data_IF_963050719811
#
_entry.id   IF_963050719811
#
_cell.length_a   1.000
_cell.length_b   1.000
_cell.length_c   1.000
_cell.angle_alpha   90.00
_cell.angle_beta   90.00
_cell.angle_gamma   90.00
#
_symmetry.space_group_name_H-M   'P 1'
#
loop_
_entity.id
_entity.type
_entity.pdbx_description
1 polymer ?
#
# COMPACT_ATOMS: atom_id res chain seq x y z
N UNK A 1 -17.74 -2.03 11.35
CA UNK A 1 -16.32 -1.08 11.29
C UNK A 1 -14.80 -1.39 10.89
N UNK A 2 -14.45 -2.83 11.84
CA UNK A 2 -13.51 -3.99 11.74
C UNK A 2 -13.64 -4.02 9.92
N UNK A 3 -13.96 -4.59 9.50
CA UNK A 3 -14.70 -5.28 8.21
C UNK A 3 -14.33 -4.65 7.04
N UNK A 4 -14.98 -3.45 7.20
CA UNK A 4 -14.80 -2.39 6.53
C UNK A 4 -13.33 -1.75 6.30
N UNK A 5 -12.61 -1.40 7.42
CA UNK A 5 -11.16 -0.88 7.02
C UNK A 5 -10.20 -2.15 6.17
N UNK A 6 -10.46 -3.24 6.71
CA UNK A 6 -10.12 -4.41 5.76
C UNK A 6 -10.05 -4.69 4.10
N UNK A 7 -11.71 -4.60 4.39
CA UNK A 7 -12.25 -4.79 2.59
C UNK A 7 -11.41 -2.93 1.69
N UNK A 8 -11.71 -2.12 2.91
CA UNK A 8 -11.24 -0.76 2.14
C UNK A 8 -9.68 -0.70 1.55
N UNK A 9 -9.01 -1.32 2.32
CA UNK A 9 -7.62 -1.88 2.25
C UNK A 9 -6.82 -2.57 1.07
N UNK A 10 -7.57 -3.45 1.23
CA UNK A 10 -7.68 -5.21 0.28
C UNK A 10 -8.45 -4.77 -1.48
N UNK A 11 -9.42 -3.84 -1.03
CA UNK A 11 -9.50 -3.07 -2.70
C UNK A 11 -8.51 -2.13 -3.20
N UNK A 12 -7.86 -1.57 -2.28
CA UNK A 12 -6.60 -0.39 -2.54
C UNK A 12 -5.61 -1.17 -2.85
N UNK A 13 -5.53 -2.29 -2.36
CA UNK A 13 -4.14 -3.52 -3.09
C UNK A 13 -4.86 -3.73 -4.28
N UNK A 14 -6.02 -4.00 -4.68
CA UNK A 14 -6.67 -4.45 -5.45
C UNK A 14 -6.54 -3.21 -6.69
N UNK A 15 -6.96 -2.12 -6.45
CA UNK A 15 -6.50 -1.14 -7.34
C UNK A 15 -4.93 -0.75 -7.83
N UNK A 16 -4.13 -1.28 -6.94
CA UNK A 16 -2.56 -1.44 -7.41
C UNK A 16 -2.58 -1.65 -8.44
N UNK A 17 -2.87 -2.92 -8.08
CA UNK A 17 -2.46 -4.57 -9.55
C UNK A 17 -3.18 -4.03 -10.75
N UNK A 18 -4.45 -3.56 -10.83
CA UNK A 18 -4.97 -2.70 -11.88
C UNK A 18 -4.50 -1.36 -12.90
N UNK A 19 -3.42 -0.97 -12.10
CA UNK A 19 -2.57 0.31 -12.61
C UNK A 19 -3.54 1.45 -12.85
N UNK A 20 -4.38 1.67 -11.64
CA UNK A 20 -5.24 2.92 -12.44
C UNK A 20 -4.35 4.14 -11.19
N UNK A 21 -3.21 4.09 -10.74
CA UNK A 21 -2.46 5.15 -10.67
C UNK A 21 -2.60 5.43 -11.93
N UNK A 22 -3.06 6.93 -12.44
CA UNK A 22 -3.33 8.22 -13.16
C UNK A 22 -1.69 8.07 -14.15
N UNK A 23 -1.51 6.99 -15.22
CA UNK A 23 -0.54 7.00 -16.22
C UNK A 23 -0.58 8.35 -16.59
N UNK A 24 0.20 9.37 -16.48
CA UNK A 24 0.59 10.60 -16.97
C UNK A 24 0.12 9.92 -18.76
N UNK A 25 -0.56 10.40 -19.41
CA UNK A 25 -0.61 9.95 -21.07
C UNK A 25 0.70 10.86 -21.58
N UNK A 26 0.83 12.07 -21.02
CA UNK A 26 1.64 13.36 -21.49
C UNK A 26 2.96 12.37 -21.76
N UNK A 27 3.40 11.69 -20.80
CA UNK A 27 5.20 11.25 -21.42
C UNK A 27 4.89 10.43 -22.91
N UNK A 28 3.97 9.80 -23.18
CA UNK A 28 4.22 9.13 -24.64
C UNK A 28 4.59 10.06 -26.14
N UNK A 29 4.69 11.69 -25.95
CA UNK A 29 5.20 11.89 -26.91
C UNK A 29 7.42 12.08 -26.35
N UNK A 30 6.98 11.72 -25.63
CA UNK A 30 8.83 11.88 -24.93
C UNK A 30 9.81 10.79 -25.35
N UNK A 31 10.87 11.23 -25.68
CA UNK A 31 12.14 10.01 -26.26
C UNK A 31 12.27 9.03 -25.52
N UNK A 32 12.69 7.80 -25.87
CA UNK A 32 12.82 6.42 -25.23
C UNK A 32 13.19 6.81 -23.58
N UNK A 33 14.50 7.61 -23.69
CA UNK A 33 15.60 7.90 -22.26
C UNK A 33 14.85 8.14 -21.61
N UNK A 34 13.83 9.16 -21.64
CA UNK A 34 12.70 9.99 -20.32
C UNK A 34 12.26 9.08 -20.06
N UNK A 35 11.48 8.52 -20.53
CA UNK A 35 10.36 7.65 -20.83
C UNK A 35 10.79 6.56 -19.75
N UNK A 36 11.68 6.02 -19.98
CA UNK A 36 12.66 4.91 -18.96
C UNK A 36 13.05 5.90 -17.23
N UNK A 37 13.29 6.75 -17.28
CA UNK A 37 14.03 7.98 -16.38
C UNK A 37 12.53 7.94 -15.26
N UNK A 38 11.50 7.94 -16.15
CA UNK A 38 10.10 8.54 -15.23
C UNK A 38 9.87 6.98 -15.03
N UNK A 39 9.64 6.09 -15.55
CA UNK A 39 9.60 4.76 -14.81
C UNK A 39 9.84 4.18 -13.82
N UNK A 40 11.33 4.48 -13.72
CA UNK A 40 12.28 4.17 -12.94
C UNK A 40 11.77 5.18 -11.27
N UNK A 41 11.79 6.28 -11.45
CA UNK A 41 11.35 7.53 -10.62
C UNK A 41 9.57 6.70 -10.02
N UNK A 42 8.89 6.56 -11.23
CA UNK A 42 7.61 6.34 -10.45
C UNK A 42 7.93 4.72 -9.35
N UNK A 43 9.03 3.73 -10.02
CA UNK A 43 8.97 2.53 -9.27
C UNK A 43 9.70 3.45 -7.60
N UNK A 44 10.66 3.90 -7.69
CA UNK A 44 11.26 4.69 -6.68
C UNK A 44 10.25 4.94 -5.67
N UNK A 45 9.23 5.53 -6.31
CA UNK A 45 8.11 6.38 -5.12
C UNK A 45 7.12 5.48 -4.55
N UNK A 46 6.91 4.71 -5.73
CA UNK A 46 5.86 3.36 -5.02
C UNK A 46 6.85 2.98 -4.10
N UNK A 47 8.05 2.17 -4.26
CA UNK A 47 8.64 1.24 -3.00
C UNK A 47 8.61 2.41 -1.52
N UNK A 48 9.34 3.36 -2.00
CA UNK A 48 9.60 4.05 -0.69
C UNK A 48 8.35 4.51 0.00
N UNK A 49 6.98 4.93 -0.79
CA UNK A 49 5.71 5.17 -0.05
C UNK A 49 5.01 3.53 0.53
N UNK A 50 5.45 2.44 -0.17
CA UNK A 50 4.93 1.04 0.43
C UNK A 50 5.81 1.12 1.52
N UNK A 51 6.96 1.31 1.83
CA UNK A 51 8.00 1.01 2.71
C UNK A 51 7.49 2.13 4.33
N UNK A 52 7.61 3.45 3.64
CA UNK A 52 6.35 4.17 4.65
C UNK A 52 5.59 3.44 5.15
N UNK A 53 4.49 2.98 4.31
CA UNK A 53 2.91 2.51 4.81
C UNK A 53 3.73 1.54 5.53
N UNK A 54 4.09 0.87 5.53
CA UNK A 54 4.45 -0.58 6.40
C UNK A 54 5.14 -0.58 7.92
N UNK A 55 5.96 0.71 7.38
CA UNK A 55 7.02 0.52 8.83
C UNK A 55 5.95 1.55 9.90
N UNK A 56 5.28 2.89 9.49
CA UNK A 56 4.50 3.26 10.27
C UNK A 56 3.58 2.53 10.54
N UNK A 57 2.74 1.79 9.91
CA UNK A 57 1.66 0.70 9.88
C UNK A 57 1.64 -0.34 11.50
N UNK A 58 3.12 -0.62 10.85
CA UNK A 58 3.64 -1.44 12.16
C UNK A 58 3.66 -0.54 13.28
N UNK A 59 4.16 0.46 13.61
CA UNK A 59 4.04 1.32 14.74
C UNK A 59 3.30 1.12 15.17
N UNK A 60 1.50 1.73 14.98
CA UNK A 60 0.89 2.06 15.13
C UNK A 60 -0.08 0.96 15.75
N UNK A 61 0.25 -0.02 14.81
CA UNK A 61 0.01 -1.94 15.56
C UNK A 61 0.38 -2.07 17.19
N UNK A 62 1.69 -1.59 16.99
CA UNK A 62 2.70 -2.04 18.26
C UNK A 62 2.06 -0.56 19.16
N UNK A 63 1.81 0.85 19.10
CA UNK A 63 1.33 1.53 19.81
C UNK A 63 0.30 1.15 20.40
N UNK A 64 -0.79 0.47 19.47
CA UNK A 64 -1.95 -0.14 19.86
C UNK A 64 -2.68 -1.18 20.91
N UNK A 65 -1.49 -2.22 20.75
CA UNK A 65 -0.73 -3.20 21.45
C UNK A 65 -0.95 -3.20 22.95
N UNK A 66 0.07 -1.80 23.14
CA UNK A 66 0.34 -1.19 24.34
C UNK A 66 -0.25 -0.61 24.88
N UNK A 67 -1.31 0.61 24.13
CA UNK A 67 -2.08 1.40 24.82
C UNK A 67 -3.76 0.33 25.42
N UNK A 68 -3.73 -1.15 24.96
CA UNK A 68 -4.95 -1.81 25.34
C UNK A 68 -5.90 -1.07 24.96
N UNK A 69 -6.33 -0.45 24.15
CA UNK A 69 -7.33 -0.07 23.43
C UNK A 69 -8.11 -0.84 23.22
N UNK A 70 -9.38 -0.96 23.23
CA UNK A 70 -10.26 -1.78 22.96
C UNK A 70 -11.58 -0.88 21.70
N UNK A 71 -11.99 -2.14 20.52
CA UNK A 71 -12.72 -1.38 19.69
C UNK A 71 -14.00 -1.17 20.81
N UNK A 72 -14.62 -0.04 21.32
CA UNK A 72 -16.03 -0.34 21.85
C UNK A 72 -16.18 -0.73 22.92
N UNK A 73 -17.56 -1.40 22.67
CA UNK A 73 -18.18 -2.86 23.24
C UNK A 73 -17.16 -4.23 22.96
N UNK A 74 -16.48 -4.59 21.86
CA UNK A 74 -16.22 -5.97 21.81
C UNK A 74 -14.71 -5.61 22.24
N UNK A 75 -14.36 -7.11 22.81
CA UNK A 75 -12.91 -7.03 24.00
C UNK A 75 -11.93 -7.56 23.04
N UNK A 76 -11.73 -6.76 21.68
CA UNK A 76 -10.56 -6.92 20.55
C UNK A 76 -10.30 -5.93 20.73
N UNK A 77 -8.79 -5.68 20.60
CA UNK A 77 -7.75 -4.74 20.72
C UNK A 77 -8.08 -3.88 19.17
N UNK A 78 -8.18 -2.44 19.13
CA UNK A 78 -8.07 -1.92 17.91
C UNK A 78 -6.89 -1.98 16.64
N UNK A 79 -5.72 -2.82 17.80
CA UNK A 79 -4.46 -3.31 16.85
C UNK A 79 -4.97 -4.24 15.54
N UNK A 80 -5.80 -5.33 16.07
CA UNK A 80 -6.38 -6.27 15.34
C UNK A 80 -6.99 -5.42 13.86
N UNK A 81 -7.28 -4.24 14.05
CA UNK A 81 -8.18 -3.70 13.34
C UNK A 81 -6.79 -3.06 11.95
N UNK A 82 -6.06 -2.46 12.83
CA UNK A 82 -4.82 -1.93 11.50
C UNK A 82 -3.67 -2.76 11.29
N UNK A 83 -3.75 -4.33 11.91
CA UNK A 83 -3.57 -4.91 10.75
C UNK A 83 -3.45 -5.23 9.20
N UNK A 84 -4.72 -5.12 8.84
CA UNK A 84 -4.56 -4.44 8.00
C UNK A 84 -3.67 -3.75 6.66
N UNK A 85 -3.22 -2.68 7.60
CA UNK A 85 -2.58 -1.70 7.07
C UNK A 85 -1.21 -2.45 6.68
N UNK A 86 -0.25 -3.34 7.11
CA UNK A 86 0.90 -4.10 6.83
C UNK A 86 0.49 -4.84 5.69
N UNK A 87 -0.71 -5.73 5.89
CA UNK A 87 -0.86 -7.08 5.23
C UNK A 87 -1.07 -6.48 3.76
N UNK A 88 -2.20 -5.48 3.93
CA UNK A 88 -2.35 -4.92 2.64
C UNK A 88 -0.96 -4.09 1.77
N UNK A 89 -0.11 -3.61 2.16
CA UNK A 89 0.79 -3.56 2.25
C UNK A 89 1.90 -3.71 1.52
N UNK A 90 1.97 -5.23 2.10
CA UNK A 90 2.36 -6.59 1.57
C UNK A 90 2.05 -6.85 0.31
N UNK A 91 0.75 -6.96 0.23
CA UNK A 91 0.01 -7.25 -0.84
C UNK A 91 -0.06 -6.37 -2.44
N UNK A 92 0.39 -5.40 -1.91
CA UNK A 92 0.86 -4.13 -2.86
C UNK A 92 2.16 -4.34 -3.79
N UNK A 93 3.04 -4.57 -2.12
CA UNK A 93 4.37 -4.37 -2.95
C UNK A 93 4.61 -6.05 -3.46
N UNK A 94 3.42 -6.96 -3.05
CA UNK A 94 3.68 -8.25 -4.00
C UNK A 94 3.32 -7.80 -5.41
N UNK A 95 2.06 -7.04 -5.85
CA UNK A 95 1.65 -7.06 -7.14
C UNK A 95 2.86 -5.99 -7.73
N UNK A 96 3.27 -5.23 -7.00
CA UNK A 96 4.50 -4.01 -7.79
C UNK A 96 5.37 -4.62 -8.04
N UNK A 97 6.09 -5.54 -7.63
CA UNK A 97 7.35 -6.85 -7.95
C UNK A 97 6.51 -7.75 -8.94
N UNK A 98 5.64 -8.26 -8.73
CA UNK A 98 5.18 -9.24 -10.25
C UNK A 98 4.71 -8.34 -11.05
N UNK A 99 4.15 -7.14 -11.38
CA UNK A 99 4.17 -6.32 -12.50
C UNK A 99 5.81 -5.65 -13.42
N UNK A 100 6.66 -5.66 -11.89
CA UNK A 100 8.03 -5.54 -12.56
C UNK A 100 8.46 -6.35 -13.48
N UNK A 101 8.17 -7.75 -12.91
CA UNK A 101 8.45 -9.08 -13.79
C UNK A 101 7.92 -9.46 -14.52
N UNK A 102 6.43 -9.05 -15.04
CA UNK A 102 6.06 -9.49 -16.34
C UNK A 102 6.33 -8.67 -17.49
N UNK A 103 7.30 -7.21 -17.69
CA UNK A 103 7.53 -6.49 -18.47
C UNK A 103 9.08 -6.94 -18.97
#
# INVERSE_FOLDING_TARGET
>A
MISFVWFVLFGAALAVKHKEHLKIDLVENFPSSIRKLFKMIELIVIFAFLFVFIYYGILLIRDNFQSGQTVGFLPLQVAYVYMAIPISGLCMLYYTVKDLMRK
#
